data_IF_249254215326
#
_entry.id   IF_249254215326
#
_cell.length_a   1.000
_cell.length_b   1.000
_cell.length_c   1.000
_cell.angle_alpha   90.00
_cell.angle_beta   90.00
_cell.angle_gamma   90.00
#
_symmetry.space_group_name_H-M   'P 1'
#
loop_
_entity.id
_entity.type
_entity.pdbx_description
1 polymer ?
#
# COMPACT_ATOMS: atom_id res chain seq x y z
N UNK A 1 -5.25 5.50 -5.66
CA UNK A 1 -4.91 4.75 -4.70
C UNK A 1 -3.54 4.19 -5.01
N UNK A 2 -3.24 3.52 -6.69
CA UNK A 2 -2.03 3.05 -6.34
C UNK A 2 -1.10 3.73 -6.23
N UNK A 3 -1.00 4.92 -7.09
CA UNK A 3 -0.11 6.25 -7.29
C UNK A 3 0.12 6.50 -5.52
N UNK A 4 -0.73 6.84 -4.69
CA UNK A 4 -0.67 7.03 -3.55
C UNK A 4 -0.20 6.69 -2.65
N UNK A 5 0.23 5.05 -3.13
CA UNK A 5 -0.01 4.67 -1.96
C UNK A 5 1.73 3.77 -2.22
N UNK A 6 1.99 3.99 -3.51
CA UNK A 6 3.62 4.19 -3.61
C UNK A 6 4.47 5.35 -2.92
N UNK A 7 3.69 6.24 -3.12
CA UNK A 7 4.53 7.79 -2.41
C UNK A 7 4.37 7.52 -0.81
N UNK A 8 3.50 7.14 0.02
CA UNK A 8 3.17 6.73 1.15
C UNK A 8 4.45 5.30 1.21
N UNK A 9 4.74 4.37 0.80
CA UNK A 9 5.98 3.03 0.88
C UNK A 9 7.02 3.95 0.23
N UNK A 10 7.74 4.99 -0.48
CA UNK A 10 8.71 6.13 -0.72
C UNK A 10 9.12 6.72 0.58
N UNK A 11 8.11 7.08 1.25
CA UNK A 11 8.11 7.95 2.41
C UNK A 11 8.19 7.24 3.80
N UNK A 12 8.17 6.02 3.69
CA UNK A 12 8.03 4.86 5.07
C UNK A 12 9.52 4.64 4.94
N UNK A 13 9.75 4.30 5.91
CA UNK A 13 10.91 3.69 6.78
C UNK A 13 10.48 2.20 6.92
N UNK A 14 11.53 1.13 6.65
CA UNK A 14 10.78 -0.13 6.40
C UNK A 14 11.94 -0.97 7.85
N UNK A 15 13.08 -0.39 8.00
CA UNK A 15 13.99 -0.82 8.89
C UNK A 15 12.90 -0.35 10.38
N UNK A 16 11.77 -0.23 11.02
CA UNK A 16 11.27 -0.15 12.12
C UNK A 16 9.95 -0.19 11.65
N UNK A 17 9.34 -2.29 11.50
CA UNK A 17 8.09 -2.63 11.10
C UNK A 17 7.30 -2.11 12.07
N UNK A 18 6.82 -1.77 13.05
CA UNK A 18 5.78 -1.59 14.07
C UNK A 18 5.61 0.26 13.14
N UNK A 19 6.98 1.03 13.77
CA UNK A 19 6.73 2.48 13.15
C UNK A 19 6.22 2.35 11.51
N UNK A 20 6.63 1.56 10.71
CA UNK A 20 6.25 1.57 9.25
C UNK A 20 4.47 1.25 8.91
N UNK A 21 4.36 0.59 9.91
CA UNK A 21 3.57 -0.54 9.63
C UNK A 21 2.28 1.10 10.33
N UNK A 22 2.40 1.70 11.42
CA UNK A 22 1.60 2.58 11.51
C UNK A 22 1.44 3.80 10.42
N UNK A 23 2.61 4.38 10.23
CA UNK A 23 2.50 5.10 9.47
C UNK A 23 2.10 5.07 7.87
N UNK A 24 2.24 3.75 7.29
CA UNK A 24 1.32 3.51 6.36
C UNK A 24 -0.38 3.47 6.38
N UNK A 25 -0.66 2.84 7.59
CA UNK A 25 -1.73 3.03 8.13
C UNK A 25 -2.69 4.01 8.18
N UNK A 26 -2.16 5.07 8.73
CA UNK A 26 -2.30 6.01 9.05
C UNK A 26 -2.38 6.98 7.97
N UNK A 27 -1.30 7.35 6.72
CA UNK A 27 -1.19 8.04 6.06
C UNK A 27 -2.14 7.30 4.79
N UNK A 28 -2.76 5.94 4.38
CA UNK A 28 -3.40 5.28 4.21
C UNK A 28 -4.89 6.03 4.13
N UNK A 29 -4.75 5.95 5.52
CA UNK A 29 -6.71 6.49 6.09
C UNK A 29 -6.79 8.35 5.79
N UNK A 30 -5.80 9.09 5.95
CA UNK A 30 -5.49 9.99 5.82
C UNK A 30 -5.73 10.48 4.14
N UNK A 31 -5.16 9.80 3.31
CA UNK A 31 -5.24 9.89 1.68
C UNK A 31 -6.58 9.55 1.21
N UNK A 32 -7.45 8.28 1.78
CA UNK A 32 -8.29 7.52 1.99
C UNK A 32 -9.34 8.25 1.42
N UNK A 33 -9.25 9.62 2.94
CA UNK A 33 -10.30 10.83 3.44
C UNK A 33 -10.06 11.99 2.21
N UNK A 34 -8.93 12.36 2.28
CA UNK A 34 -8.75 13.37 1.24
C UNK A 34 -9.44 13.24 -0.38
N UNK A 35 -9.19 11.67 -0.43
CA UNK A 35 -9.90 11.48 -1.71
C UNK A 35 -11.41 11.10 -1.90
N UNK A 36 -12.04 11.62 -1.04
CA UNK A 36 -13.55 11.51 -0.41
C UNK A 36 -14.00 10.08 -0.61
N UNK A 37 -12.90 8.89 -0.15
CA UNK A 37 -13.08 7.54 -0.69
C UNK A 37 -13.00 7.08 1.13
N UNK A 38 -14.13 5.66 0.74
CA UNK A 38 -13.80 4.54 1.70
C UNK A 38 -12.11 4.42 2.10
N UNK A 39 -11.90 3.86 3.29
CA UNK A 39 -10.27 3.25 3.35
C UNK A 39 -10.24 1.64 2.56
N UNK A 40 -11.43 0.94 2.89
CA UNK A 40 -11.47 -0.63 2.22
C UNK A 40 -11.58 -0.08 0.40
N UNK A 41 -11.98 0.79 -0.49
CA UNK A 41 -11.97 0.72 -1.79
C UNK A 41 -10.61 1.65 -1.72
N UNK A 42 -9.63 2.34 -1.28
CA UNK A 42 -8.98 2.87 -1.37
C UNK A 42 -7.43 1.87 -1.45
N UNK A 43 -7.57 0.51 -0.19
CA UNK A 43 -6.89 -0.36 0.03
C UNK A 43 -7.49 -1.52 -1.15
N UNK A 44 -8.53 -2.00 -1.68
CA UNK A 44 -8.94 -2.61 -2.65
C UNK A 44 -7.80 -2.61 -4.08
N UNK A 45 -7.33 -1.86 -4.65
CA UNK A 45 -6.41 -2.06 -5.74
C UNK A 45 -5.39 -1.86 -5.70
N UNK A 46 -4.43 -1.54 -3.92
CA UNK A 46 -2.97 -2.44 -3.35
C UNK A 46 -3.15 -3.86 -2.90
N UNK A 47 -3.84 -3.88 -2.48
CA UNK A 47 -3.97 -4.94 -2.08
C UNK A 47 -3.96 -6.25 -2.96
N UNK A 48 -4.70 -6.24 -4.43
CA UNK A 48 -4.66 -6.87 -5.57
C UNK A 48 -3.15 -6.95 -6.31
N UNK A 49 -2.80 -5.40 -6.02
CA UNK A 49 -1.34 -5.00 -6.81
C UNK A 49 0.41 -6.10 -5.68
N UNK A 50 -0.02 -5.88 -4.54
CA UNK A 50 0.53 -6.51 -3.54
C UNK A 50 0.68 -8.28 -3.67
N UNK A 51 -0.66 -8.20 -3.29
CA UNK A 51 -1.40 -10.05 -3.41
C UNK A 51 -1.39 -11.05 -4.32
N UNK A 52 -2.08 -10.30 -5.32
CA UNK A 52 -2.91 -10.92 -6.33
C UNK A 52 -4.38 -11.51 -6.18
N UNK A 53 -4.41 -11.08 -4.69
CA UNK A 53 -5.85 -11.88 -4.07
C UNK A 53 -6.90 -10.75 -3.76
N UNK A 54 -8.02 -10.89 -3.96
CA UNK A 54 -8.96 -9.79 -3.17
C UNK A 54 -8.81 -9.89 -1.63
N UNK A 55 -8.68 -11.38 -1.02
CA UNK A 55 -8.97 -11.84 0.18
C UNK A 55 -7.47 -12.00 0.71
N UNK A 56 -6.33 -11.25 1.59
CA UNK A 56 -5.14 -11.91 1.69
C UNK A 56 -4.91 -11.45 3.30
N UNK A 57 -3.95 -12.08 3.65
CA UNK A 57 -3.56 -11.64 5.17
C UNK A 57 -3.20 -10.56 5.45
N UNK A 58 -3.57 -8.99 6.82
CA UNK A 58 -3.26 -8.00 6.51
C UNK A 58 -2.11 -7.31 5.77
N UNK A 59 -2.48 -6.14 4.88
CA UNK A 59 -1.84 -5.76 4.06
C UNK A 59 -0.70 -5.45 4.30
N UNK A 60 -0.04 -4.54 5.27
CA UNK A 60 0.80 -3.97 5.88
C UNK A 60 1.68 -4.31 6.11
N UNK A 61 1.38 -5.95 7.12
CA UNK A 61 2.50 -6.51 7.06
C UNK A 61 3.15 -7.47 5.71
N UNK A 62 2.23 -8.01 5.09
CA UNK A 62 2.27 -8.44 3.97
C UNK A 62 3.39 -7.21 3.24
N UNK A 63 3.11 -6.27 3.18
CA UNK A 63 4.37 -5.01 2.39
C UNK A 63 5.57 -5.26 3.37
N UNK A 64 5.49 -5.29 4.73
CA UNK A 64 6.86 -5.27 5.38
C UNK A 64 7.48 -6.99 5.11
N UNK A 65 6.87 -7.72 4.93
CA UNK A 65 7.32 -9.30 5.30
C UNK A 65 8.33 -8.75 3.71
N UNK A 66 7.49 -8.64 2.45
CA UNK A 66 7.76 -8.19 1.17
C UNK A 66 8.91 -7.32 1.13
N UNK A 67 9.37 -6.47 1.95
CA UNK A 67 10.52 -5.27 1.95
C UNK A 67 9.89 -4.02 0.74
N UNK A 68 10.53 -3.45 1.11
CA UNK A 68 9.94 -2.23 0.12
C UNK A 68 10.41 -1.77 -0.86
N UNK A 69 11.62 -2.25 -1.85
CA UNK A 69 11.71 -2.47 -2.97
C UNK A 69 10.93 -3.29 -4.18
N UNK A 70 10.80 -4.55 -3.10
CA UNK A 70 9.49 -5.36 -4.25
C UNK A 70 8.32 -5.09 -3.61
N UNK A 71 7.48 -4.31 -2.47
CA UNK A 71 6.21 -3.74 -2.42
C UNK A 71 6.05 -2.13 -3.88
N UNK A 72 7.23 -1.93 -3.99
CA UNK A 72 7.17 -1.00 -4.87
C UNK A 72 7.21 -1.06 -6.36
N UNK A 73 8.22 -1.82 -6.30
CA UNK A 73 8.09 -3.02 -7.99
C UNK A 73 6.66 -3.61 -8.28
N UNK A 74 5.85 -4.04 -7.31
CA UNK A 74 4.82 -4.45 -7.44
C UNK A 74 3.20 -3.35 -7.73
N UNK A 75 3.46 -2.08 -6.98
CA UNK A 75 2.54 -1.10 -7.56
C UNK A 75 3.30 -0.64 -8.41
N UNK A 76 4.14 -0.39 -8.70
CA UNK A 76 4.91 0.27 -9.87
C UNK A 76 4.34 -0.52 -11.26
N UNK A 77 4.45 -1.85 -11.18
CA UNK A 77 3.76 -2.63 -12.04
C UNK A 77 2.26 -2.90 -12.43
N UNK A 78 1.79 -2.69 -11.40
CA UNK A 78 -0.06 -2.27 -11.58
C UNK A 78 -0.73 -1.10 -12.23
N UNK A 79 0.27 -0.19 -11.74
CA UNK A 79 -0.15 1.08 -12.48
C UNK A 79 0.31 0.94 -14.06
N UNK A 80 1.80 0.21 -14.78
CA UNK A 80 1.90 0.26 -15.84
C UNK A 80 0.84 -0.78 -16.62
N UNK A 81 0.19 -1.86 -15.83
CA UNK A 81 -0.39 -2.74 -16.30
C UNK A 81 -2.43 -1.82 -16.69
N UNK A 82 -2.51 -0.90 -15.83
CA UNK A 82 -4.19 -0.67 -15.39
C UNK A 82 -3.90 0.87 -16.49
N UNK A 83 -2.54 1.25 -16.81
CA UNK A 83 -2.50 2.47 -17.87
C UNK A 83 -2.61 2.21 -19.04
#
# INVERSE_FOLDING_TARGET
>A
ALAAMREIVEATDFNDPEAAHQQMDEAGRAKAEELGMKLGPFLGPVRMAITGSKVSPPLMESMLVLGKDATLKRIARAITFLG
#
